data_IF_262401202993
#
_entry.id   IF_262401202993
#
_cell.length_a   1.000
_cell.length_b   1.000
_cell.length_c   1.000
_cell.angle_alpha   90.00
_cell.angle_beta   90.00
_cell.angle_gamma   90.00
#
_symmetry.space_group_name_H-M   'P 1'
#
loop_
_entity.id
_entity.type
_entity.pdbx_description
1 polymer ?
#
# COMPACT_ATOMS: atom_id res chain seq x y z
N UNK A 1 13.65 -19.14 -12.13
CA UNK A 1 15.52 -18.95 -12.78
C UNK A 1 16.24 -19.09 -11.91
N UNK A 2 16.95 -20.44 -12.34
CA UNK A 2 18.31 -20.37 -10.87
C UNK A 2 19.64 -19.12 -11.49
N UNK A 3 19.78 -18.42 -10.56
CA UNK A 3 20.48 -17.29 -10.92
C UNK A 3 22.15 -18.02 -10.35
N UNK A 4 22.66 -18.09 -11.12
CA UNK A 4 24.17 -18.64 -10.20
C UNK A 4 25.23 -17.87 -10.43
N UNK A 5 25.79 -17.58 -8.98
CA UNK A 5 26.60 -16.11 -9.33
C UNK A 5 28.02 -16.99 -8.96
N UNK A 6 28.92 -16.51 -9.53
CA UNK A 6 30.45 -17.02 -9.67
C UNK A 6 31.46 -16.03 -8.50
N UNK A 7 32.01 -16.91 -7.56
CA UNK A 7 32.58 -16.31 -6.90
C UNK A 7 33.68 -14.62 -7.09
N UNK A 8 33.17 -14.60 -7.96
CA UNK A 8 33.48 -12.72 -7.96
C UNK A 8 32.51 -12.75 -9.47
N UNK A 9 31.18 -11.75 -8.92
CA UNK A 9 30.07 -11.51 -9.58
C UNK A 9 29.48 -10.50 -9.15
N UNK A 10 30.25 -9.28 -10.13
CA UNK A 10 29.77 -7.75 -9.69
C UNK A 10 28.71 -7.84 -10.46
N UNK A 11 27.49 -6.55 -9.18
CA UNK A 11 26.18 -6.22 -9.41
C UNK A 11 26.39 -4.98 -10.18
N UNK A 12 25.96 -4.36 -11.45
CA UNK A 12 26.41 -2.55 -11.72
C UNK A 12 25.14 -2.29 -11.08
N UNK A 13 24.89 -1.08 -10.08
CA UNK A 13 23.74 -0.31 -9.72
C UNK A 13 23.24 0.00 -10.99
N UNK A 14 22.00 0.52 -11.02
CA UNK A 14 21.75 1.45 -11.73
C UNK A 14 22.32 3.25 -11.70
N UNK A 15 22.44 3.84 -12.31
CA UNK A 15 23.26 5.31 -11.90
C UNK A 15 21.70 6.29 -11.23
N UNK A 16 20.68 6.03 -11.43
CA UNK A 16 19.50 6.51 -10.29
C UNK A 16 19.37 6.11 -9.16
N UNK A 17 19.91 4.53 -8.86
CA UNK A 17 20.19 4.02 -7.51
C UNK A 17 21.25 4.95 -7.09
N UNK A 18 22.29 5.02 -7.38
CA UNK A 18 23.72 5.59 -7.07
C UNK A 18 23.25 7.27 -6.72
N UNK A 19 22.75 7.86 -7.77
CA UNK A 19 22.58 9.51 -7.46
C UNK A 19 21.87 9.31 -6.16
N UNK A 20 21.01 8.40 -6.16
CA UNK A 20 19.56 8.49 -5.13
C UNK A 20 20.24 8.21 -3.88
N UNK A 21 21.51 7.34 -3.33
CA UNK A 21 21.71 6.81 -2.47
C UNK A 21 23.33 7.74 -2.15
N UNK A 22 23.52 8.54 -3.02
CA UNK A 22 25.01 9.37 -2.76
C UNK A 22 26.54 8.63 -2.91
N UNK A 23 25.91 7.52 -3.34
CA UNK A 23 27.26 6.42 -3.42
C UNK A 23 28.66 6.96 -4.70
N UNK A 24 29.93 6.95 -3.52
CA UNK A 24 30.82 6.75 -4.58
C UNK A 24 31.47 5.63 -4.60
N UNK A 25 32.81 5.72 -5.11
CA UNK A 25 33.44 4.71 -5.66
C UNK A 25 34.54 4.37 -4.57
N UNK A 26 34.25 3.22 -3.90
CA UNK A 26 34.95 2.94 -2.53
C UNK A 26 34.14 2.55 -1.47
N UNK A 27 32.66 3.21 -1.23
CA UNK A 27 31.86 3.15 -0.33
C UNK A 27 31.70 1.88 -0.26
N UNK A 28 31.30 0.78 1.01
CA UNK A 28 30.74 -0.31 1.57
C UNK A 28 29.56 -0.11 2.05
N UNK A 29 28.89 -1.53 1.41
CA UNK A 29 27.45 -1.40 1.83
C UNK A 29 27.38 -2.75 2.25
N UNK A 30 26.47 -3.27 3.31
CA UNK A 30 26.06 -4.42 3.89
C UNK A 30 25.19 -5.41 2.95
N UNK A 31 25.29 -6.15 2.78
CA UNK A 31 24.34 -7.04 1.60
C UNK A 31 23.75 -8.23 2.57
N UNK A 32 22.71 -8.41 2.79
CA UNK A 32 21.68 -9.06 3.17
C UNK A 32 20.79 -10.02 2.23
N UNK A 33 20.45 -11.07 2.37
CA UNK A 33 19.70 -11.81 1.41
C UNK A 33 18.40 -12.09 2.42
N UNK A 34 17.18 -11.17 2.02
CA UNK A 34 16.09 -11.64 2.89
C UNK A 34 14.56 -11.98 1.75
N UNK A 35 14.56 -13.07 2.01
CA UNK A 35 13.33 -13.68 0.89
C UNK A 35 13.41 -13.34 -0.42
N UNK A 36 15.06 -14.30 -0.66
CA UNK A 36 15.43 -14.26 -2.35
C UNK A 36 15.66 -12.32 -2.90
N UNK A 37 15.53 -11.47 -2.09
CA UNK A 37 15.58 -10.17 -2.62
C UNK A 37 17.24 -9.68 -1.57
N UNK A 38 18.06 -9.32 -2.63
CA UNK A 38 19.41 -8.47 -2.42
C UNK A 38 19.13 -7.36 -1.72
N UNK A 39 19.33 -7.14 -0.34
CA UNK A 39 18.74 -5.85 0.44
C UNK A 39 20.23 -5.02 0.58
N UNK A 40 20.44 -4.08 0.33
CA UNK A 40 22.13 -3.26 0.27
C UNK A 40 21.56 -2.27 1.22
N UNK A 41 22.50 -2.04 2.89
CA UNK A 41 22.25 -1.01 3.65
C UNK A 41 23.52 -0.33 3.82
N UNK A 42 23.57 0.93 3.45
CA UNK A 42 24.56 1.64 3.79
C UNK A 42 25.90 1.25 5.18
N UNK A 43 26.63 1.05 4.97
CA UNK A 43 27.85 0.81 6.54
C UNK A 43 27.82 2.06 7.34
N UNK A 44 26.76 2.69 8.23
CA UNK A 44 27.18 3.50 8.99
C UNK A 44 27.28 2.82 10.50
N UNK A 45 28.27 3.16 10.73
CA UNK A 45 29.12 3.15 12.16
C UNK A 45 28.02 2.87 13.19
N UNK A 46 27.06 1.36 13.62
CA UNK A 46 27.07 1.36 15.36
C UNK A 46 26.20 2.00 15.69
N UNK A 47 24.45 1.41 15.97
CA UNK A 47 24.29 1.17 17.40
C UNK A 47 22.22 1.10 16.95
N UNK A 48 21.25 0.00 18.37
CA UNK A 48 21.61 -0.73 19.05
C UNK A 48 20.44 -1.24 18.63
N UNK A 49 20.90 -2.99 19.61
CA UNK A 49 19.75 -3.70 19.76
C UNK A 49 17.92 -3.59 19.86
N UNK A 50 17.26 -4.40 19.41
CA UNK A 50 15.80 -3.92 19.77
C UNK A 50 15.15 -4.83 21.12
N UNK A 51 14.23 -4.37 21.80
CA UNK A 51 14.30 -4.48 23.17
C UNK A 51 12.46 -4.54 22.87
N UNK A 52 11.93 -6.01 23.31
CA UNK A 52 10.49 -6.88 23.45
C UNK A 52 9.92 -5.81 24.04
N UNK A 53 8.43 -5.02 24.23
CA UNK A 53 7.33 -4.93 24.28
C UNK A 53 6.91 -4.20 23.67
N UNK A 54 5.20 -4.46 23.68
CA UNK A 54 4.14 -4.11 23.73
C UNK A 54 3.10 -4.42 22.88
N UNK A 55 2.19 -5.55 22.85
CA UNK A 55 0.94 -5.99 22.83
C UNK A 55 0.10 -4.69 22.99
N UNK A 56 -0.39 -4.15 22.02
CA UNK A 56 -1.35 -3.31 22.63
C UNK A 56 -2.37 -3.46 21.30
N UNK A 57 -3.78 -4.42 22.07
CA UNK A 57 -4.66 -4.96 21.95
C UNK A 57 -5.81 -3.91 20.93
N UNK A 58 -5.57 -4.29 19.61
CA UNK A 58 -5.85 -4.00 18.16
C UNK A 58 -7.04 -2.87 18.36
N UNK A 59 -8.29 -3.75 19.03
CA UNK A 59 -9.23 -2.75 18.99
C UNK A 59 -9.23 -1.41 19.54
N UNK A 60 -8.08 -1.21 21.13
CA UNK A 60 -8.13 0.35 21.03
C UNK A 60 -7.35 1.50 19.94
N UNK A 61 -6.65 0.75 19.75
CA UNK A 61 -5.98 1.47 18.56
C UNK A 61 -6.78 2.37 17.14
N UNK A 62 -7.67 0.95 17.45
CA UNK A 62 -8.81 1.37 15.95
C UNK A 62 -10.55 2.36 16.46
N UNK A 63 -10.15 2.46 17.92
CA UNK A 63 -11.98 3.37 18.66
C UNK A 63 -11.52 5.00 18.63
N UNK A 64 -9.80 4.93 18.69
CA UNK A 64 -9.48 6.41 19.19
C UNK A 64 -9.16 7.28 17.59
N UNK A 65 -9.26 6.64 16.52
CA UNK A 65 -9.28 7.37 15.23
C UNK A 65 -10.29 7.46 14.36
N UNK A 66 -11.73 7.06 14.94
CA UNK A 66 -13.05 6.98 13.71
C UNK A 66 -14.33 7.87 13.93
N UNK A 67 -13.98 9.26 13.47
CA UNK A 67 -14.88 9.60 13.18
C UNK A 67 -15.07 10.39 11.71
N UNK A 68 -15.33 9.45 10.84
CA UNK A 68 -15.10 9.40 9.18
C UNK A 68 -16.98 8.86 9.54
N UNK A 69 -18.15 9.68 9.51
CA UNK A 69 -19.69 9.77 9.33
C UNK A 69 -19.58 9.72 7.76
N UNK A 70 -19.27 8.37 6.76
CA UNK A 70 -19.47 8.64 5.45
C UNK A 70 -20.79 7.35 5.70
N UNK A 71 -21.96 7.92 4.87
CA UNK A 71 -22.91 7.63 4.62
C UNK A 71 -22.88 6.66 3.85
N UNK A 72 -21.64 5.85 2.71
CA UNK A 72 -21.71 5.11 1.70
C UNK A 72 -21.52 3.87 2.78
N UNK A 73 -22.52 2.95 1.64
CA UNK A 73 -23.06 1.25 1.94
C UNK A 73 -21.48 0.80 2.21
N UNK A 74 -20.13 1.16 1.20
CA UNK A 74 -19.07 0.37 1.77
C UNK A 74 -18.22 1.45 1.29
N UNK A 75 -17.05 1.63 2.49
CA UNK A 75 -15.92 2.27 2.21
C UNK A 75 -14.71 1.26 2.53
N UNK A 76 -13.69 1.58 1.43
CA UNK A 76 -12.31 1.01 1.85
C UNK A 76 -11.40 1.92 2.03
N UNK A 77 -10.49 1.29 3.27
CA UNK A 77 -8.98 2.34 3.76
C UNK A 77 -8.15 0.99 3.31
N UNK A 78 -7.26 2.36 2.47
CA UNK A 78 -6.19 1.31 1.39
C UNK A 78 -4.85 2.34 1.85
N UNK A 79 -4.61 2.98 2.61
CA UNK A 79 -3.72 4.41 2.44
C UNK A 79 -3.38 4.49 3.91
N UNK A 80 -2.32 3.09 4.70
CA UNK A 80 -2.27 2.27 5.95
C UNK A 80 -2.92 1.05 5.65
N UNK A 81 -3.21 0.86 6.97
CA UNK A 81 -3.84 -0.31 7.22
C UNK A 81 -5.09 -0.76 5.97
N UNK A 82 -5.22 -1.89 5.61
CA UNK A 82 -6.35 -2.80 5.14
C UNK A 82 -7.85 -2.34 5.63
N UNK A 83 -8.58 -1.64 5.63
CA UNK A 83 -10.13 -1.97 6.26
C UNK A 83 -11.41 -2.12 5.51
N UNK A 84 -12.23 -2.53 5.36
CA UNK A 84 -13.44 -2.54 4.88
C UNK A 84 -14.29 -2.08 6.06
N UNK A 85 -15.58 -1.00 5.32
CA UNK A 85 -16.42 -0.60 6.32
C UNK A 85 -17.68 -0.95 5.56
N UNK A 86 -19.03 -1.59 6.32
CA UNK A 86 -20.24 -1.53 5.51
C UNK A 86 -20.95 -0.58 6.98
N UNK A 87 -21.61 0.53 6.08
CA UNK A 87 -22.33 1.64 6.76
C UNK A 87 -21.42 2.20 7.93
N UNK A 88 -20.50 2.24 7.92
CA UNK A 88 -19.49 2.93 9.10
C UNK A 88 -19.27 1.97 10.17
N UNK A 89 -19.00 0.43 9.94
CA UNK A 89 -19.15 -0.80 10.55
C UNK A 89 -17.84 -1.56 9.93
N UNK A 90 -16.90 -1.72 11.02
CA UNK A 90 -15.61 -2.80 10.23
C UNK A 90 -16.35 -3.74 10.08
N UNK A 91 -15.67 -4.75 8.61
CA UNK A 91 -16.10 -5.79 8.11
C UNK A 91 -15.06 -6.74 8.53
N UNK A 92 -15.18 -7.79 9.30
CA UNK A 92 -13.89 -8.71 9.47
C UNK A 92 -14.24 -9.67 8.33
N UNK A 93 -13.42 -9.67 7.88
CA UNK A 93 -12.40 -10.67 6.69
C UNK A 93 -12.45 -12.35 7.92
N UNK A 94 -12.74 -13.30 7.89
CA UNK A 94 -11.97 -14.57 8.22
C UNK A 94 -10.84 -15.05 7.46
N UNK A 95 -11.19 -15.08 6.35
CA UNK A 95 -10.30 -15.30 4.79
C UNK A 95 -9.29 -14.29 4.62
N UNK A 96 -8.23 -14.18 4.81
CA UNK A 96 -7.14 -13.34 4.37
C UNK A 96 -6.50 -13.62 2.95
N UNK A 97 -7.26 -14.15 2.21
CA UNK A 97 -7.01 -14.48 1.01
C UNK A 97 -8.30 -13.87 0.04
N UNK A 98 -9.10 -13.77 0.54
CA UNK A 98 -10.51 -12.79 0.27
C UNK A 98 -9.99 -11.08 0.42
N UNK A 99 -9.53 -10.69 1.65
CA UNK A 99 -8.78 -9.84 1.78
C UNK A 99 -7.56 -9.48 0.65
N UNK A 100 -6.99 -9.95 0.74
CA UNK A 100 -5.91 -9.98 -0.41
C UNK A 100 -6.35 -9.65 -2.15
N UNK A 101 -7.67 -10.74 -2.35
CA UNK A 101 -8.17 -10.82 -3.12
C UNK A 101 -8.71 -9.24 -3.91
N UNK A 102 -9.59 -8.61 -2.90
CA UNK A 102 -9.94 -7.19 -2.79
C UNK A 102 -9.03 -6.51 -2.98
N UNK A 103 -8.10 -6.77 -2.12
CA UNK A 103 -6.96 -5.30 -2.21
C UNK A 103 -6.68 -5.39 -3.48
N UNK A 104 -5.85 -6.56 -4.22
CA UNK A 104 -5.82 -6.79 -5.40
C UNK A 104 -6.72 -5.89 -6.84
N UNK A 105 -7.83 -5.99 -6.56
CA UNK A 105 -8.79 -6.01 -7.34
C UNK A 105 -9.00 -4.54 -7.27
N UNK A 106 -8.81 -3.19 -6.26
CA UNK A 106 -8.72 -2.36 -6.15
C UNK A 106 -7.63 -1.69 -6.76
N UNK A 107 -6.67 -2.38 -6.15
CA UNK A 107 -5.42 -1.66 -7.16
C UNK A 107 -5.33 -1.76 -8.85
N UNK A 108 -6.28 -2.26 -9.35
CA UNK A 108 -6.22 -2.51 -10.75
C UNK A 108 -7.24 -1.73 -11.07
N UNK A 109 -7.95 -0.64 -10.36
CA UNK A 109 -8.83 0.56 -10.75
C UNK A 109 -9.71 -0.06 -11.73
N UNK A 110 -10.61 -0.70 -11.48
CA UNK A 110 -11.52 -1.59 -12.51
C UNK A 110 -11.44 -1.94 -13.55
N UNK A 111 -9.50 -2.11 -13.76
CA UNK A 111 -9.29 -2.62 -15.22
C UNK A 111 -9.43 -4.05 -15.31
N UNK A 112 -10.49 -4.98 -15.77
CA UNK A 112 -10.83 -6.68 -16.09
C UNK A 112 -9.58 -7.23 -16.12
N UNK A 113 -9.02 -7.92 -15.14
CA UNK A 113 -7.42 -8.66 -15.02
C UNK A 113 -8.55 -10.23 -15.48
N UNK A 114 -7.61 -11.12 -15.95
CA UNK A 114 -7.65 -12.36 -16.22
C UNK A 114 -7.79 -13.11 -14.83
N UNK A 115 -8.33 -14.45 -14.57
CA UNK A 115 -8.27 -15.13 -13.15
C UNK A 115 -7.02 -15.74 -13.04
N UNK A 116 -6.42 -16.17 -14.67
CA UNK A 116 -5.46 -17.04 -14.24
C UNK A 116 -4.08 -16.12 -13.49
N UNK A 117 -4.29 -14.86 -14.04
CA UNK A 117 -2.94 -13.77 -13.42
C UNK A 117 -3.35 -13.85 -12.12
N UNK A 118 -4.80 -12.83 -11.84
CA UNK A 118 -5.34 -13.20 -10.26
C UNK A 118 -4.73 -14.22 -9.65
N UNK A 119 -4.89 -15.64 -9.84
CA UNK A 119 -4.50 -16.53 -9.25
C UNK A 119 -2.93 -16.83 -9.01
N UNK A 120 -2.09 -16.54 -9.49
CA UNK A 120 -0.98 -16.46 -9.81
C UNK A 120 -0.05 -15.90 -8.97
N UNK A 121 -0.60 -14.28 -9.02
CA UNK A 121 -0.19 -13.52 -7.66
C UNK A 121 -0.20 -13.53 -6.52
N UNK A 122 -1.69 -14.14 -6.09
CA UNK A 122 -1.76 -14.45 -4.56
C UNK A 122 -1.07 -16.30 -4.80
N UNK A 123 -1.32 -16.99 -5.07
CA UNK A 123 -1.00 -17.99 -4.96
C UNK A 123 0.37 -18.42 -5.32
N UNK A 124 1.65 -17.50 -5.65
CA UNK A 124 2.99 -17.81 -6.42
C UNK A 124 3.29 -19.16 -6.38
N UNK A 125 3.30 -19.90 -5.38
CA UNK A 125 4.31 -21.19 -5.15
C UNK A 125 2.86 -22.37 -5.86
N UNK A 126 1.76 -22.34 -5.62
CA UNK A 126 0.40 -23.18 -6.26
C UNK A 126 0.69 -23.63 -7.85
N UNK A 127 0.65 -24.71 -7.93
CA UNK A 127 0.57 -25.21 -9.56
C UNK A 127 -0.41 -24.37 -9.86
N UNK A 128 -0.96 -24.15 -11.29
CA UNK A 128 -1.93 -23.43 -12.11
C UNK A 128 -3.18 -23.60 -11.89
N UNK A 129 -3.31 -25.08 -12.01
CA UNK A 129 -4.24 -26.16 -11.30
C UNK A 129 -5.19 -25.36 -9.86
N UNK A 130 -4.51 -25.74 -9.21
CA UNK A 130 -4.58 -25.25 -8.14
C UNK A 130 -4.47 -24.09 -7.10
N UNK A 131 -3.99 -23.07 -8.09
CA UNK A 131 -4.07 -22.12 -7.78
C UNK A 131 -5.62 -21.13 -8.06
N UNK A 132 -5.97 -21.73 -9.50
CA UNK A 132 -7.23 -21.62 -9.82
C UNK A 132 -8.59 -21.96 -8.65
N UNK A 133 -8.58 -23.12 -8.49
CA UNK A 133 -9.48 -23.77 -8.04
C UNK A 133 -9.79 -22.83 -6.04
N UNK A 134 -7.98 -22.52 -5.43
CA UNK A 134 -8.30 -21.72 -4.26
C UNK A 134 -8.96 -20.33 -5.01
N UNK A 135 -8.59 -19.71 -6.30
CA UNK A 135 -9.32 -18.60 -6.57
C UNK A 135 -10.92 -18.55 -6.28
N UNK A 136 -11.50 -19.57 -7.02
CA UNK A 136 -13.05 -20.38 -6.59
C UNK A 136 -13.43 -20.08 -5.32
N UNK A 137 -12.43 -20.64 -4.29
CA UNK A 137 -12.97 -20.99 -2.84
C UNK A 137 -13.58 -19.48 -2.80
N UNK A 138 -11.92 -18.18 -2.50
CA UNK A 138 -12.28 -17.36 -2.48
C UNK A 138 -13.54 -16.39 -2.65
N UNK A 139 -13.65 -16.39 -4.04
CA UNK A 139 -14.40 -16.19 -4.74
C UNK A 139 -16.13 -15.95 -4.34
N UNK A 140 -16.36 -17.63 -4.17
CA UNK A 140 -17.06 -17.99 -2.87
C UNK A 140 -17.31 -17.61 -1.82
N UNK A 141 -16.62 -17.36 -0.80
CA UNK A 141 -16.14 -16.76 0.45
C UNK A 141 -17.09 -15.40 0.49
N UNK A 142 -16.26 -14.59 -0.69
CA UNK A 142 -16.67 -13.30 -0.65
C UNK A 142 -18.17 -13.18 -1.44
N UNK A 143 -19.05 -14.28 -2.27
CA UNK A 143 -19.75 -14.04 -2.23
C UNK A 143 -21.08 -14.29 -1.61
N UNK A 144 -20.45 -15.16 -0.33
CA UNK A 144 -21.58 -15.57 0.78
C UNK A 144 -21.59 -14.27 1.92
N UNK A 145 -20.80 -13.43 1.85
CA UNK A 145 -20.81 -12.16 2.38
C UNK A 145 -21.82 -11.76 2.51
N UNK A 146 -22.97 -11.63 1.15
CA UNK A 146 -24.09 -11.26 1.07
C UNK A 146 -24.90 -11.70 1.65
N UNK A 147 -24.92 -12.79 2.49
CA UNK A 147 -25.81 -13.26 3.65
C UNK A 147 -25.62 -12.64 4.86
N UNK A 148 -24.86 -11.86 5.17
CA UNK A 148 -24.79 -10.92 6.14
C UNK A 148 -24.54 -9.15 5.69
N UNK A 149 -25.59 -9.12 4.47
CA UNK A 149 -25.62 -7.45 3.80
C UNK A 149 -24.46 -6.80 3.42
N UNK A 150 -23.25 -7.85 3.32
CA UNK A 150 -22.02 -7.33 2.88
C UNK A 150 -21.97 -7.33 1.67
N UNK A 151 -21.80 -6.40 0.47
CA UNK A 151 -22.17 -6.44 -1.03
C UNK A 151 -20.75 -6.41 -1.76
N UNK A 152 -19.40 -6.56 -1.36
CA UNK A 152 -18.53 -6.54 -1.94
C UNK A 152 -18.76 -6.33 -3.58
N UNK A 153 -18.47 -5.31 -4.21
CA UNK A 153 -18.84 -5.03 -5.72
C UNK A 153 -17.64 -5.07 -6.70
N UNK A 154 -17.44 -6.99 -6.44
CA UNK A 154 -16.31 -7.64 -7.36
C UNK A 154 -17.24 -8.15 -8.84
N UNK A 155 -16.80 -8.00 -10.06
CA UNK A 155 -17.45 -8.52 -11.15
C UNK A 155 -16.47 -9.62 -11.53
N UNK A 156 -17.28 -11.07 -12.07
CA UNK A 156 -16.78 -12.03 -12.35
C UNK A 156 -17.19 -12.29 -13.70
N UNK A 157 -16.68 -12.12 -14.59
CA UNK A 157 -17.09 -11.99 -16.36
C UNK A 157 -16.23 -13.10 -16.89
N UNK A 158 -17.21 -14.50 -17.46
CA UNK A 158 -15.73 -15.07 -18.47
C UNK A 158 -14.54 -15.54 -17.53
N UNK A 159 -13.30 -15.09 -18.00
CA UNK A 159 -11.79 -15.38 -17.51
C UNK A 159 -11.46 -14.24 -16.94
N UNK A 160 -12.45 -13.30 -16.67
CA UNK A 160 -12.04 -11.55 -16.03
C UNK A 160 -12.44 -11.29 -14.51
N UNK A 161 -11.56 -10.85 -13.71
CA UNK A 161 -12.45 -10.30 -12.37
C UNK A 161 -11.94 -9.07 -12.43
N UNK A 162 -13.18 -7.92 -11.72
CA UNK A 162 -12.61 -6.38 -12.10
C UNK A 162 -13.44 -6.11 -10.48
N UNK A 163 -12.97 -5.07 -9.95
CA UNK A 163 -13.84 -4.09 -8.79
C UNK A 163 -14.42 -3.04 -9.47
N UNK A 164 -15.27 -2.92 -9.15
CA UNK A 164 -16.91 -2.21 -9.47
C UNK A 164 -16.74 -0.81 -8.24
N UNK A 165 -16.18 0.00 -8.51
CA UNK A 165 -16.09 1.13 -7.52
C UNK A 165 -17.31 1.94 -7.22
N UNK A 166 -18.33 2.24 -8.39
CA UNK A 166 -19.71 2.72 -8.25
C UNK A 166 -20.11 3.14 -7.28
N UNK A 167 -20.62 2.17 -6.51
CA UNK A 167 -21.46 2.11 -4.79
C UNK A 167 -20.67 2.40 -3.79
N UNK A 168 -19.19 2.36 -3.83
CA UNK A 168 -18.51 2.38 -2.90
C UNK A 168 -17.95 3.99 -2.88
N UNK A 169 -16.75 3.74 -1.49
CA UNK A 169 -16.13 5.37 -1.51
C UNK A 169 -14.47 4.13 -1.25
N UNK A 170 -13.81 4.63 -1.96
CA UNK A 170 -12.27 4.13 -2.36
C UNK A 170 -11.02 5.47 -1.33
N UNK A 171 -10.52 5.36 -0.59
CA UNK A 171 -9.80 6.31 0.16
C UNK A 171 -8.32 6.45 -1.13
N UNK A 172 -8.15 5.21 -1.65
CA UNK A 172 -7.19 5.25 -2.59
C UNK A 172 -7.46 6.20 -3.95
N UNK A 173 -8.88 6.07 -4.31
CA UNK A 173 -9.67 6.66 -5.43
C UNK A 173 -9.43 7.91 -5.53
N UNK A 174 -10.13 8.49 -4.09
CA UNK A 174 -10.14 10.10 -3.54
C UNK A 174 -8.41 10.85 -3.45
N UNK A 175 -7.61 9.48 -3.48
CA UNK A 175 -6.34 10.32 -2.88
C UNK A 175 -5.66 10.89 -4.50
N UNK A 176 -6.13 9.77 -5.48
CA UNK A 176 -5.66 10.23 -6.75
C UNK A 176 -6.89 11.39 -7.18
N UNK A 177 -7.92 11.28 -7.11
CA UNK A 177 -8.60 12.71 -7.77
C UNK A 177 -8.20 14.18 -7.14
N UNK A 178 -7.56 13.96 -5.67
CA UNK A 178 -7.14 15.15 -5.32
C UNK A 178 -5.58 15.53 -5.64
N UNK A 179 -4.89 14.32 -6.00
CA UNK A 179 -3.34 14.18 -6.99
C UNK A 179 -3.20 15.03 -7.74
N UNK A 180 -4.29 14.64 -8.99
CA UNK A 180 -4.84 15.06 -10.02
C UNK A 180 -5.16 16.83 -10.02
N UNK A 181 -5.76 17.16 -9.07
CA UNK A 181 -6.53 18.25 -9.07
C UNK A 181 -4.83 19.08 -7.65
N UNK A 182 -3.90 18.58 -8.03
CA UNK A 182 -2.65 19.13 -7.24
C UNK A 182 -2.25 20.82 -7.43
N UNK A 183 -2.87 21.18 -8.36
CA UNK A 183 -3.13 22.82 -8.62
C UNK A 183 -3.97 23.75 -7.01
N UNK A 184 -4.84 22.84 -6.97
CA UNK A 184 -5.41 23.51 -5.61
C UNK A 184 -4.56 22.92 -4.41
N UNK A 185 -4.25 23.71 -3.57
CA UNK A 185 -3.69 23.10 -2.42
C UNK A 185 -4.78 22.70 -1.38
N UNK A 186 -6.10 23.23 -1.73
CA UNK A 186 -6.53 22.27 -0.63
C UNK A 186 -7.23 20.78 -1.09
N UNK A 187 -6.86 20.81 -2.22
CA UNK A 187 -6.77 18.97 -2.93
C UNK A 187 -5.56 18.70 -2.38
N UNK A 188 -4.48 19.14 -2.24
CA UNK A 188 -3.12 18.24 -1.78
C UNK A 188 -2.98 18.38 -0.29
N UNK A 189 -3.84 19.06 0.18
CA UNK A 189 -3.87 18.92 1.79
C UNK A 189 -5.13 17.64 2.19
N UNK A 190 -5.91 17.55 1.61
CA UNK A 190 -6.97 16.72 1.32
C UNK A 190 -6.46 15.14 0.85
N UNK A 191 -5.79 15.16 0.10
CA UNK A 191 -4.71 13.74 -0.17
C UNK A 191 -3.23 13.49 0.76
N UNK A 192 -2.77 14.51 1.75
CA UNK A 192 -1.94 14.26 2.27
C UNK A 192 -2.59 13.89 3.84
N UNK A 193 -3.98 13.86 3.89
CA UNK A 193 -4.96 13.81 5.14
C UNK A 193 -5.23 11.94 5.00
N UNK A 194 -4.99 11.95 3.91
CA UNK A 194 -6.27 10.44 3.23
C UNK A 194 -4.85 9.38 3.95
N UNK A 195 -3.54 10.08 3.27
CA UNK A 195 -2.31 8.90 3.42
C UNK A 195 -2.06 8.86 4.83
N UNK A 196 -2.15 7.74 5.50
CA UNK A 196 -2.41 7.07 6.98
C UNK A 196 -0.85 6.72 7.30
N UNK A 197 -0.11 6.07 6.17
CA UNK A 197 0.84 4.90 5.90
C UNK A 197 0.96 4.40 4.34
N UNK A 198 1.88 3.27 4.25
CA UNK A 198 1.86 2.86 2.87
C UNK A 198 0.85 2.01 2.54
N UNK A 199 0.78 1.84 1.36
CA UNK A 199 -0.45 1.53 0.83
C UNK A 199 -0.54 -0.35 1.57
N UNK A 200 -1.51 -0.39 2.27
CA UNK A 200 -1.99 -1.72 2.96
C UNK A 200 -0.84 -2.28 4.08
N UNK A 201 0.06 -1.09 5.13
CA UNK A 201 1.04 -1.70 5.65
C UNK A 201 0.45 -2.90 6.79
N UNK A 202 1.44 -3.32 6.90
CA UNK A 202 1.92 -4.52 7.52
C UNK A 202 0.98 -6.15 6.35
N UNK A 203 0.17 -5.45 5.34
CA UNK A 203 -0.65 -7.24 4.65
C UNK A 203 0.65 -7.80 4.30
N UNK A 204 2.02 -7.71 3.73
CA UNK A 204 3.07 -7.98 3.18
C UNK A 204 2.44 -9.14 2.27
N UNK A 205 1.67 -8.26 1.25
CA UNK A 205 1.59 -8.55 0.02
C UNK A 205 2.89 -9.08 -1.00
N UNK A 206 2.88 -10.11 -1.71
CA UNK A 206 4.15 -9.99 -2.79
C UNK A 206 4.06 -8.99 -4.01
N UNK A 207 2.62 -8.54 -4.23
CA UNK A 207 2.97 -7.74 -6.14
C UNK A 207 2.62 -6.69 -5.77
N UNK A 208 2.35 -5.82 -4.43
CA UNK A 208 2.37 -4.58 -3.41
C UNK A 208 3.21 -3.49 -3.62
N UNK A 209 4.68 -4.15 -3.46
CA UNK A 209 5.37 -2.56 -3.71
C UNK A 209 6.00 -1.92 -5.36
N UNK A 210 5.08 -2.29 -6.25
CA UNK A 210 5.18 -1.45 -7.04
C UNK A 210 3.99 -0.40 -6.70
N UNK A 211 2.67 -0.65 -6.08
CA UNK A 211 1.87 0.12 -5.48
C UNK A 211 2.40 1.14 -4.67
N UNK A 212 2.77 0.41 -3.46
CA UNK A 212 3.49 1.06 -2.57
C UNK A 212 4.29 2.37 -3.09
N UNK A 213 4.94 1.64 -3.64
CA UNK A 213 6.60 3.25 -4.14
C UNK A 213 5.51 4.45 -4.90
N UNK A 214 4.34 3.95 -5.83
CA UNK A 214 3.70 4.62 -6.83
C UNK A 214 2.76 5.88 -5.54
N UNK A 215 2.35 5.12 -4.29
CA UNK A 215 2.07 6.39 -3.77
C UNK A 215 2.53 7.16 -2.97
N UNK A 216 3.95 6.83 -2.25
CA UNK A 216 4.64 7.08 -1.52
C UNK A 216 5.38 8.29 -2.53
N UNK A 217 5.72 8.11 -3.61
CA UNK A 217 6.33 8.95 -4.44
C UNK A 217 5.10 10.51 -4.47
N UNK A 218 3.63 10.44 -4.68
CA UNK A 218 3.03 11.36 -5.14
C UNK A 218 2.98 11.59 -3.65
N UNK A 219 2.74 11.23 -2.60
CA UNK A 219 2.24 12.15 -1.30
C UNK A 219 3.74 12.71 -1.00
N UNK A 220 5.23 12.07 -1.37
CA UNK A 220 6.12 13.11 -1.08
C UNK A 220 5.86 14.45 -2.05
N UNK A 221 5.81 14.52 -2.85
CA UNK A 221 5.61 15.91 -3.90
C UNK A 221 4.25 16.19 -3.48
N UNK A 222 3.27 16.03 -3.00
CA UNK A 222 2.23 16.65 -2.55
C UNK A 222 3.02 17.88 -1.00
N UNK A 223 4.05 17.22 -0.52
CA UNK A 223 4.34 17.46 0.81
C UNK A 223 5.13 18.69 0.45
N UNK A 224 5.82 18.37 -0.71
CA UNK A 224 6.94 19.40 -1.35
C UNK A 224 5.85 20.60 -1.37
N UNK A 225 4.86 20.31 -2.92
CA UNK A 225 3.71 21.37 -3.39
C UNK A 225 3.28 22.10 -2.06
N UNK A 226 2.51 21.71 -0.89
CA UNK A 226 2.21 22.78 -0.03
C UNK A 226 3.13 23.74 0.97
N UNK A 227 4.57 22.62 1.08
CA UNK A 227 5.07 23.42 1.50
C UNK A 227 5.74 24.92 1.09
N UNK A 228 5.95 24.25 -0.14
CA UNK A 228 6.50 25.60 -1.18
C UNK A 228 5.32 26.60 -1.36
N UNK A 229 4.03 26.40 -1.48
CA UNK A 229 3.03 26.93 -1.03
C UNK A 229 2.91 28.02 -0.24
N UNK A 230 2.94 27.46 1.50
CA UNK A 230 3.16 28.30 2.32
C UNK A 230 4.59 29.25 3.01
N UNK A 231 5.35 28.51 2.45
CA UNK A 231 6.54 29.63 2.42
C UNK A 231 6.67 30.51 1.50
N UNK A 232 5.97 30.48 0.28
CA UNK A 232 6.08 31.84 -0.04
C UNK A 232 4.56 32.82 0.17
N UNK A 233 3.97 32.16 1.09
CA UNK A 233 2.92 33.04 1.78
C UNK A 233 3.44 33.35 3.34
N UNK A 234 4.70 33.15 3.70
CA UNK A 234 4.92 33.37 4.83
C UNK A 234 4.42 33.04 6.10
N UNK A 235 3.87 32.00 5.78
CA UNK A 235 3.02 30.98 6.70
C UNK A 235 3.60 29.91 7.29
N UNK A 236 5.04 29.93 8.34
CA UNK A 236 5.71 29.12 8.88
C UNK A 236 5.34 28.31 9.61
N UNK A 237 4.27 28.49 10.62
CA UNK A 237 4.10 27.33 11.56
C UNK A 237 3.46 26.08 10.74
N UNK A 238 2.73 26.52 9.41
CA UNK A 238 2.29 25.29 8.54
C UNK A 238 3.21 24.60 8.17
N UNK A 239 4.75 25.40 7.36
CA UNK A 239 5.82 24.57 6.78
C UNK A 239 5.93 23.88 7.72
N UNK A 240 6.19 24.31 9.09
CA UNK A 240 6.78 23.07 10.21
C UNK A 240 6.22 22.07 10.40
N UNK A 241 4.90 22.24 10.48
CA UNK A 241 3.72 21.34 10.38
C UNK A 241 3.89 20.13 9.68
N UNK A 242 4.42 20.23 8.07
CA UNK A 242 4.43 19.44 7.39
C UNK A 242 5.91 19.12 7.10
N UNK A 243 7.03 19.93 7.31
CA UNK A 243 7.87 19.37 7.87
C UNK A 243 8.17 18.08 8.69
N UNK A 244 7.64 18.37 10.08
CA UNK A 244 7.69 17.44 11.17
C UNK A 244 6.54 16.50 10.90
N UNK A 245 5.89 16.04 9.46
CA UNK A 245 5.41 15.01 8.38
C UNK A 245 6.43 13.95 8.13
N UNK A 246 7.34 14.89 7.58
CA UNK A 246 9.00 14.11 6.74
C UNK A 246 9.56 13.38 7.80
N UNK A 247 9.78 14.29 8.46
CA UNK A 247 11.07 13.20 9.93
C UNK A 247 10.29 12.41 10.49
N UNK A 248 9.09 12.10 10.68
CA UNK A 248 8.40 11.26 11.29
C UNK A 248 8.68 9.81 10.33
N UNK A 249 8.42 9.72 8.69
CA UNK A 249 8.62 8.66 8.08
C UNK A 249 9.92 8.44 7.68
N UNK A 250 10.86 9.20 7.75
CA UNK A 250 12.43 9.39 7.72
C UNK A 250 13.68 8.91 9.08
N UNK A 251 12.59 7.81 10.43
CA UNK A 251 12.95 7.06 11.12
C UNK A 251 12.38 5.39 11.07
#
# INVERSE_FOLDING_TARGET
>A
MQVKFRKKSQITLPMAVVEQLELKEGDKMEVEIINQTVCLTPFESKKRKPTETADLTKKEYFEKNNTIKNNSKLYFECLGHFAIYNYGKLVLLSNKKAEELIAFLICERGYPVLKETIATFLWPQAEKRKSMECLYKVWKYICNLSQMNIEIPIISERNHMYFNSDDCVIDLEQFESYYENRRDIRSCEAAIQLYRGPLYYHQCYNWISQWEAYYEIRFWKLIEVVIEYYQRKDMLDIVEKYRNIIARYEC
#
